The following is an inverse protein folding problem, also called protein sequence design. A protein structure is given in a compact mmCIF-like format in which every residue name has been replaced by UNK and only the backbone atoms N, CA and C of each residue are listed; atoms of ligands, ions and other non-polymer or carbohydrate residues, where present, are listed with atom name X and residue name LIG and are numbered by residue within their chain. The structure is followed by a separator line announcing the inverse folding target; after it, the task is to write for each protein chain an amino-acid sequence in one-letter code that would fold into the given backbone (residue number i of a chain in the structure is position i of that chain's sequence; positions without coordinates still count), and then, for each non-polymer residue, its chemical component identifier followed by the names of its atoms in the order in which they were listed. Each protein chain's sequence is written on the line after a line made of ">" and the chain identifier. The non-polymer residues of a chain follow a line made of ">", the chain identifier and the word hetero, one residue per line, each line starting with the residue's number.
data_IF_620303393133
#
_entry.id   IF_620303393133
#
_cell.length_a   1.000
_cell.length_b   1.000
_cell.length_c   1.000
_cell.angle_alpha   90.00
_cell.angle_beta   90.00
_cell.angle_gamma   90.00
#
_symmetry.space_group_name_H-M   'P 1'
#
loop_
_entity.id
_entity.type
_entity.pdbx_description
1 polymer ?
#
# COMPACT_ATOMS: atom_id res chain seq x y z
N UNK A 1 -8.78 -5.76 33.04
CA UNK A 1 -9.92 -5.24 32.14
C UNK A 1 -10.31 -5.32 31.08
N UNK A 2 -10.96 -5.80 30.38
CA UNK A 2 -11.41 -6.98 29.81
C UNK A 2 -11.86 -5.28 28.50
N UNK A 3 -10.75 -4.77 28.03
CA UNK A 3 -11.13 -3.39 26.94
C UNK A 3 -11.44 -3.96 25.92
N UNK A 4 -11.61 -5.20 25.39
CA UNK A 4 -11.77 -5.84 24.01
C UNK A 4 -12.43 -5.26 23.16
N UNK A 5 -13.84 -5.11 23.52
CA UNK A 5 -15.25 -4.98 23.08
C UNK A 5 -15.61 -3.51 23.74
N UNK A 6 -15.13 -2.59 24.28
CA UNK A 6 -15.60 -1.57 24.93
C UNK A 6 -15.73 -0.33 23.86
N UNK A 7 -16.97 0.07 23.20
CA UNK A 7 -17.21 0.99 22.41
C UNK A 7 -17.76 2.73 23.03
N UNK A 8 -17.13 3.90 22.63
CA UNK A 8 -17.70 5.15 22.65
C UNK A 8 -18.25 5.37 21.40
N UNK A 9 -18.85 6.51 22.09
CA UNK A 9 -19.63 7.88 20.43
C UNK A 9 -18.93 8.49 20.20
N UNK A 10 -18.69 8.98 19.09
CA UNK A 10 -17.98 10.35 18.10
C UNK A 10 -17.88 11.38 18.72
N UNK A 11 -18.96 11.59 20.21
CA UNK A 11 -18.70 12.92 20.66
C UNK A 11 -17.65 12.57 22.07
N UNK A 12 -18.15 11.07 22.72
CA UNK A 12 -16.98 11.16 23.72
C UNK A 12 -15.86 11.16 23.27
N UNK A 13 -15.89 10.22 22.63
CA UNK A 13 -14.19 9.85 21.65
C UNK A 13 -13.37 11.59 21.38
N UNK A 14 -14.66 12.59 21.13
CA UNK A 14 -13.78 13.94 20.49
C UNK A 14 -13.23 14.56 22.25
N UNK A 15 -14.63 14.39 22.97
CA UNK A 15 -14.19 14.77 24.19
C UNK A 15 -12.83 14.28 25.50
N UNK A 16 -12.98 12.79 24.98
CA UNK A 16 -11.50 12.34 25.99
C UNK A 16 -10.25 12.88 25.09
N UNK A 17 -10.34 13.01 23.64
CA UNK A 17 -9.10 13.17 23.15
C UNK A 17 -8.70 14.73 23.10
N UNK A 18 -10.12 15.76 23.28
CA UNK A 18 -10.06 17.33 23.28
C UNK A 18 -9.83 17.47 21.84
N UNK A 19 -10.34 16.71 20.93
CA UNK A 19 -10.40 17.31 19.49
C UNK A 19 -11.84 17.68 18.94
N UNK A 20 -11.37 19.16 18.59
CA UNK A 20 -12.43 19.30 16.96
C UNK A 20 -13.31 18.29 16.42
N UNK A 21 -14.15 18.33 15.95
CA UNK A 21 -15.19 17.82 14.54
C UNK A 21 -13.62 17.64 13.17
N UNK A 22 -13.36 18.67 12.75
CA UNK A 22 -12.46 18.56 11.88
C UNK A 22 -10.59 17.94 11.89
N UNK A 23 -10.63 18.04 13.51
CA UNK A 23 -9.56 16.95 13.83
C UNK A 23 -9.53 15.97 13.98
N UNK A 24 -10.69 15.31 14.07
CA UNK A 24 -11.34 13.89 14.01
C UNK A 24 -10.99 13.79 12.70
N UNK A 25 -12.27 14.09 12.08
CA UNK A 25 -12.13 13.88 10.40
C UNK A 25 -10.93 13.89 9.62
N UNK A 26 -9.87 14.70 10.09
CA UNK A 26 -8.40 14.48 9.44
C UNK A 26 -7.70 13.59 10.30
N UNK A 27 -7.79 12.57 11.38
CA UNK A 27 -7.61 11.68 11.88
C UNK A 27 -8.21 10.46 11.27
N UNK A 28 -9.32 10.20 10.98
CA UNK A 28 -10.43 8.61 10.61
C UNK A 28 -9.60 9.18 8.59
N UNK A 29 -9.63 10.45 8.21
CA UNK A 29 -8.66 10.16 6.58
C UNK A 29 -7.78 10.27 6.44
N UNK A 30 -6.92 9.91 7.55
CA UNK A 30 -4.81 9.58 7.28
C UNK A 30 -5.19 8.17 7.61
N UNK A 31 -6.45 7.76 8.65
CA UNK A 31 -6.25 6.17 9.01
C UNK A 31 -5.77 5.95 10.76
N UNK A 32 -5.24 6.87 11.27
CA UNK A 32 -4.85 7.58 12.45
C UNK A 32 -5.93 6.52 13.24
N UNK A 33 -7.14 6.67 13.32
CA UNK A 33 -8.42 6.03 13.83
C UNK A 33 -9.14 5.59 13.28
N UNK A 34 -10.01 4.98 13.41
CA UNK A 34 -11.37 4.41 13.21
C UNK A 34 -12.47 4.25 13.81
N UNK A 35 -13.70 4.08 13.07
CA UNK A 35 -14.91 3.69 13.69
C UNK A 35 -15.26 1.95 13.48
N UNK A 36 -15.55 1.52 14.81
CA UNK A 36 -16.86 0.20 14.14
C UNK A 36 -18.34 1.04 14.09
N UNK A 37 -18.69 -0.26 13.20
CA UNK A 37 -20.09 -0.13 12.90
C UNK A 37 -20.24 0.23 11.34
N UNK A 38 -21.40 -0.26 10.81
CA UNK A 38 -21.64 0.47 9.21
C UNK A 38 -22.79 1.03 9.55
N UNK A 39 -22.69 2.07 8.40
CA UNK A 39 -23.44 3.29 7.93
C UNK A 39 -23.40 4.19 9.11
N UNK A 40 -24.82 4.83 9.57
CA UNK A 40 -24.41 6.56 10.47
C UNK A 40 -24.28 6.30 11.87
N UNK A 41 -23.92 5.03 12.39
CA UNK A 41 -23.74 4.94 13.63
C UNK A 41 -22.32 4.49 13.96
N UNK A 42 -21.83 5.13 13.86
CA UNK A 42 -20.02 5.10 14.07
C UNK A 42 -19.58 5.09 15.53
N UNK A 43 -19.45 4.02 16.28
CA UNK A 43 -18.52 3.90 17.24
C UNK A 43 -17.21 3.64 17.38
N UNK A 44 -16.95 4.11 18.21
CA UNK A 44 -15.07 4.15 18.57
C UNK A 44 -14.55 3.54 19.27
N UNK A 45 -13.66 2.29 19.07
CA UNK A 45 -13.19 1.47 20.59
C UNK A 45 -12.55 2.25 21.62
N UNK A 46 -12.80 1.99 22.43
CA UNK A 46 -12.59 2.91 23.70
C UNK A 46 -10.86 2.90 23.96
N UNK A 47 -10.20 1.64 23.43
CA UNK A 47 -8.94 1.37 23.33
C UNK A 47 -8.28 2.61 22.60
N UNK A 48 -8.55 3.25 21.67
CA UNK A 48 -8.01 4.57 20.76
C UNK A 48 -8.04 5.60 21.22
N UNK A 49 -8.84 5.66 22.61
CA UNK A 49 -8.99 6.66 23.55
C UNK A 49 -8.39 6.99 24.95
N UNK A 50 -7.49 6.21 25.10
CA UNK A 50 -7.19 5.66 26.67
C UNK A 50 -6.43 6.44 26.93
N UNK A 51 -5.87 7.59 27.98
CA UNK A 51 -4.93 8.44 28.52
C UNK A 51 -3.58 7.76 28.63
N UNK A 52 -3.52 6.29 29.25
CA UNK A 52 -2.25 5.95 29.63
C UNK A 52 -1.64 5.28 28.13
N UNK A 53 -1.85 4.87 26.71
CA UNK A 53 -1.19 4.61 26.04
C UNK A 53 -0.42 5.96 25.55
N UNK A 54 0.74 5.50 24.41
CA UNK A 54 1.41 6.19 23.76
C UNK A 54 0.56 6.99 22.38
N UNK A 55 -0.58 7.87 23.03
CA UNK A 55 -0.93 8.11 21.18
C UNK A 55 -0.40 8.21 20.24
N UNK A 56 0.81 8.39 20.06
CA UNK A 56 1.67 9.18 18.69
C UNK A 56 2.07 7.45 17.75
N UNK A 57 2.54 6.17 18.60
CA UNK A 57 2.72 4.87 18.66
C UNK A 57 1.11 4.25 18.05
N UNK A 58 0.25 4.54 18.89
CA UNK A 58 -1.28 3.89 18.69
C UNK A 58 -1.90 4.15 17.50
N UNK A 59 -1.60 5.54 16.60
CA UNK A 59 -2.31 6.44 15.72
C UNK A 59 -0.80 5.86 14.45
N UNK A 60 0.30 5.89 14.95
CA UNK A 60 1.00 5.13 13.68
C UNK A 60 0.89 3.96 13.37
N UNK A 61 0.67 2.95 14.50
CA UNK A 61 -0.15 1.57 13.95
C UNK A 61 -1.61 1.37 13.45
N UNK A 62 -2.59 2.46 13.64
CA UNK A 62 -3.84 2.18 13.42
C UNK A 62 -3.62 2.69 11.72
N UNK A 63 -2.55 3.41 11.42
CA UNK A 63 -2.18 3.59 9.52
C UNK A 63 -1.19 2.48 9.23
N UNK A 64 -0.65 1.71 9.92
CA UNK A 64 -0.06 0.46 9.40
C UNK A 64 -1.64 0.06 8.82
N UNK A 65 -2.09 -0.79 9.48
CA UNK A 65 -3.26 -1.81 9.95
C UNK A 65 -4.65 -1.37 8.78
N UNK A 66 -4.57 -0.26 8.72
CA UNK A 66 -5.53 0.59 7.64
C UNK A 66 -6.04 -0.63 7.01
N UNK A 67 -5.56 -0.96 6.29
CA UNK A 67 -6.13 -1.74 4.72
C UNK A 67 -6.86 -3.15 5.26
N UNK A 68 -7.05 -3.65 6.40
CA UNK A 68 -7.75 -4.25 6.93
C UNK A 68 -9.55 -3.97 7.25
N UNK A 69 -10.86 -4.76 7.31
CA UNK A 69 -11.70 -3.91 8.28
C UNK A 69 -11.43 -3.07 9.26
N UNK A 70 -12.41 -2.32 10.02
CA UNK A 70 -12.52 -1.74 11.33
C UNK A 70 -12.37 -3.16 12.72
N UNK A 71 -13.06 -4.14 12.16
CA UNK A 71 -13.06 -4.71 12.80
C UNK A 71 -12.26 -6.17 13.46
N UNK A 72 -11.33 -6.59 12.07
CA UNK A 72 -10.22 -6.86 11.64
C UNK A 72 -8.97 -6.21 12.89
N UNK A 73 -8.94 -4.81 12.41
CA UNK A 73 -8.17 -3.62 13.32
C UNK A 73 -8.11 -3.63 14.87
N UNK A 74 -9.35 -3.83 15.42
CA UNK A 74 -9.40 -3.76 16.57
C UNK A 74 -9.28 -5.05 17.30
N UNK A 75 -9.66 -6.11 16.49
CA UNK A 75 -9.07 -8.03 16.92
C UNK A 75 -7.23 -7.55 16.99
N UNK A 76 -6.86 -7.48 15.87
CA UNK A 76 -5.34 -7.28 15.75
C UNK A 76 -4.57 -6.25 17.05
N UNK A 77 -5.12 -5.11 17.06
CA UNK A 77 -5.12 -4.38 18.39
C UNK A 77 -4.99 -4.97 19.61
N UNK A 78 -5.74 -5.72 19.89
CA UNK A 78 -6.12 -6.32 21.41
C UNK A 78 -5.72 -8.20 21.74
N UNK A 79 -5.42 -8.63 20.69
CA UNK A 79 -5.29 -10.05 20.77
C UNK A 79 -3.82 -10.33 21.04
N UNK A 80 -3.44 -10.83 21.65
CA UNK A 80 -1.98 -10.98 22.07
C UNK A 80 -1.40 -12.08 20.68
N UNK A 81 -0.31 -11.67 20.80
CA UNK A 81 0.51 -12.31 19.48
C UNK A 81 2.19 -13.39 19.73
N UNK A 82 1.89 -14.50 19.78
CA UNK A 82 3.22 -15.46 19.61
C UNK A 82 4.18 -14.41 19.95
N UNK A 83 5.12 -13.73 18.60
CA UNK A 83 5.93 -13.13 18.52
C UNK A 83 6.01 -12.21 19.17
N UNK A 84 4.74 -11.43 19.91
CA UNK A 84 5.17 -10.79 21.00
C UNK A 84 5.26 -11.06 22.78
N UNK A 85 5.40 -12.50 22.45
CA UNK A 85 5.19 -13.53 23.56
C UNK A 85 3.59 -13.04 24.67
N UNK A 86 2.77 -13.44 23.88
CA UNK A 86 1.44 -13.63 23.82
C UNK A 86 1.10 -12.09 24.24
N UNK A 87 1.73 -11.04 24.48
CA UNK A 87 1.02 -9.95 24.45
C UNK A 87 0.34 -8.85 23.54
N UNK A 88 -0.35 -8.06 23.63
CA UNK A 88 -1.11 -7.30 22.30
C UNK A 88 0.10 -6.59 21.87
N UNK A 89 -0.80 -5.86 20.69
CA UNK A 89 0.52 -4.77 20.25
C UNK A 89 -0.22 -3.52 20.77
N UNK A 90 -0.99 -3.70 21.31
CA UNK A 90 -1.15 -2.10 22.63
C UNK A 90 -0.33 -2.19 23.75
N UNK A 91 -0.53 -3.78 23.99
CA UNK A 91 0.89 -3.48 25.60
C UNK A 91 2.13 -2.92 25.15
N UNK A 92 2.48 -3.92 23.78
CA UNK A 92 3.86 -3.41 23.85
C UNK A 92 4.14 -2.22 23.06
N UNK A 93 3.25 -1.19 23.13
CA UNK A 93 3.06 0.21 22.58
C UNK A 93 4.69 0.99 23.27
N UNK A 94 4.46 0.41 24.64
CA UNK A 94 5.25 1.51 25.76
C UNK A 94 7.07 1.23 25.62
N UNK A 95 7.19 0.08 24.71
CA UNK A 95 9.11 -0.26 24.97
C UNK A 95 8.92 0.03 23.42
N UNK A 96 10.35 1.16 23.24
CA UNK A 96 10.80 1.57 21.72
C UNK A 96 11.04 0.41 21.34
N UNK A 97 11.95 -0.67 21.83
CA UNK A 97 12.13 -2.13 20.81
C UNK A 97 11.17 -2.77 20.51
N UNK A 98 10.06 -2.99 21.87
CA UNK A 98 8.78 -3.69 21.47
C UNK A 98 7.72 -3.00 20.06
N UNK A 99 7.98 -1.89 20.04
CA UNK A 99 7.52 -0.96 19.61
C UNK A 99 7.73 -1.16 17.73
N UNK A 100 9.35 -1.59 17.64
CA UNK A 100 9.58 -2.08 16.59
C UNK A 100 9.22 -3.06 15.24
N UNK A 101 9.46 -4.23 16.85
CA UNK A 101 8.42 -5.10 16.45
C UNK A 101 7.41 -5.47 15.98
N UNK A 102 6.37 -4.66 16.58
CA UNK A 102 5.06 -4.32 16.41
C UNK A 102 5.13 -3.95 15.23
N UNK A 103 5.15 -2.96 14.44
CA UNK A 103 5.14 -2.25 13.52
C UNK A 103 5.73 -3.28 12.50
N UNK A 104 6.61 -4.34 12.42
CA UNK A 104 7.06 -5.03 11.52
C UNK A 104 5.85 -6.37 11.45
N UNK A 105 5.54 -6.77 12.65
CA UNK A 105 4.48 -7.88 12.77
C UNK A 105 3.06 -6.93 11.89
N UNK A 106 2.49 -5.71 12.59
CA UNK A 106 1.85 -5.23 11.60
C UNK A 106 1.75 -5.02 10.33
N UNK A 107 2.86 -4.60 9.33
CA UNK A 107 3.03 -4.64 8.34
C UNK A 107 2.74 -6.05 7.13
N UNK A 108 3.00 -6.61 8.12
CA UNK A 108 3.03 -8.33 7.44
C UNK A 108 1.82 -8.65 7.56
N UNK A 109 1.09 -8.64 8.60
CA UNK A 109 -0.54 -8.61 8.87
C UNK A 109 -0.79 -8.00 7.73
N UNK A 110 -1.12 -6.43 7.36
CA UNK A 110 -1.93 -5.55 7.08
C UNK A 110 -1.30 -6.08 5.14
N UNK A 111 -0.35 -6.66 4.75
CA UNK A 111 -0.58 -6.98 3.56
C UNK A 111 -1.71 -8.27 3.35
N UNK A 112 -1.82 -8.86 4.30
CA UNK A 112 -2.83 -9.70 3.85
C UNK A 112 -4.32 -9.44 3.42
N UNK A 113 -4.53 -8.19 3.54
CA UNK A 113 -5.85 -7.54 3.67
C UNK A 113 -5.53 -6.45 2.11
N UNK A 114 -4.58 -6.66 1.33
CA UNK A 114 -4.67 -6.20 -0.14
C UNK A 114 -4.10 -7.10 -1.03
N UNK A 115 -4.46 -7.18 -2.10
CA UNK A 115 -3.76 -7.55 -3.06
C UNK A 115 -3.32 -6.48 -4.10
N UNK A 116 -2.22 -6.41 -4.94
CA UNK A 116 -2.06 -6.18 -5.96
C UNK A 116 -1.75 -6.94 -7.16
N UNK A 117 -2.48 -6.22 -8.21
CA UNK A 117 -2.70 -7.28 -9.62
C UNK A 117 -2.46 -6.22 -10.70
N UNK A 118 -1.60 -6.78 -11.25
CA UNK A 118 -0.50 -6.58 -12.42
C UNK A 118 -1.74 -7.47 -14.11
N UNK A 119 -2.18 -6.74 -14.44
CA UNK A 119 -3.04 -7.04 -15.80
C UNK A 119 -2.88 -6.46 -17.08
N UNK A 120 -2.27 -7.61 -17.88
CA UNK A 120 -1.81 -7.07 -19.31
C UNK A 120 -2.89 -7.26 -20.56
N UNK A 121 -2.83 -6.27 -21.34
CA UNK A 121 -3.70 -6.46 -22.27
C UNK A 121 -2.73 -6.33 -24.13
N UNK A 122 -2.98 -6.82 -24.91
CA UNK A 122 -2.64 -6.70 -26.20
C UNK A 122 -3.52 -5.44 -26.66
N UNK A 123 -2.49 -4.55 -27.26
CA UNK A 123 -2.69 -3.06 -27.82
C UNK A 123 -2.75 -2.10 -26.65
N UNK A 124 -3.09 -1.12 -27.18
CA UNK A 124 -3.57 0.41 -26.63
C UNK A 124 -5.11 0.46 -25.70
N UNK A 125 -5.11 0.68 -24.48
CA UNK A 125 -6.38 1.03 -23.52
C UNK A 125 -5.86 1.84 -22.81
N UNK A 126 -7.38 2.79 -22.83
CA UNK A 126 -7.43 3.86 -21.58
C UNK A 126 -7.70 3.44 -20.32
N UNK A 127 -8.46 2.31 -20.35
CA UNK A 127 -9.07 1.70 -19.41
C UNK A 127 -9.00 -0.18 -19.47
N UNK A 128 -9.22 -0.71 -18.77
CA UNK A 128 -9.24 -2.02 -18.92
C UNK A 128 -10.67 -2.71 -19.59
N UNK A 129 -10.16 -3.06 -20.01
CA UNK A 129 -11.22 -3.68 -21.28
C UNK A 129 -12.02 -4.97 -20.63
N UNK A 130 -12.69 -5.11 -21.21
CA UNK A 130 -13.59 -6.61 -21.03
C UNK A 130 -13.30 -8.03 -21.80
N UNK A 131 -12.03 -7.57 -22.41
CA UNK A 131 -11.62 -8.97 -22.77
C UNK A 131 -10.57 -9.51 -21.58
N UNK A 132 -10.86 -11.32 -22.52
CA UNK A 132 -9.43 -11.48 -21.59
C UNK A 132 -8.18 -11.31 -21.56
N UNK A 133 -7.44 -10.77 -20.49
CA UNK A 133 -6.11 -10.41 -20.08
C UNK A 133 -5.37 -11.56 -20.92
N UNK A 134 -3.89 -11.22 -21.72
CA UNK A 134 -2.71 -11.78 -21.88
C UNK A 134 -2.08 -12.16 -20.89
N UNK A 135 -1.87 -11.60 -19.78
CA UNK A 135 -1.40 -11.94 -18.25
C UNK A 135 -1.84 -11.07 -17.02
N UNK A 136 -1.91 -11.55 -16.30
CA UNK A 136 -2.37 -11.66 -14.61
C UNK A 136 -1.82 -12.08 -13.33
N UNK A 137 -1.11 -10.79 -12.66
CA UNK A 137 0.23 -11.47 -11.91
C UNK A 137 -0.90 -10.97 -10.07
N UNK A 138 -1.05 -11.33 -9.41
CA UNK A 138 -1.64 -11.07 -8.16
C UNK A 138 -0.77 -11.44 -7.09
N UNK A 139 -0.69 -10.37 -6.16
CA UNK A 139 0.40 -11.30 -4.61
C UNK A 139 -0.21 -10.27 -3.35
N UNK A 140 0.07 -10.01 -2.57
CA UNK A 140 -0.92 -9.49 -0.92
C UNK A 140 0.27 -8.77 -0.51
N UNK A 141 0.53 -7.37 -1.12
CA UNK A 141 1.44 -6.97 -0.98
C UNK A 141 1.31 -5.40 -0.18
N UNK A 142 2.08 -4.89 0.49
CA UNK A 142 1.46 -3.79 1.45
C UNK A 142 1.51 -2.74 0.66
N UNK A 143 0.49 -2.39 0.67
CA UNK A 143 -0.29 -1.20 -0.05
C UNK A 143 0.21 0.20 -0.32
N UNK A 144 1.14 0.49 0.91
CA UNK A 144 2.41 1.69 1.07
C UNK A 144 3.38 1.53 0.37
N UNK A 145 3.78 0.30 0.16
CA UNK A 145 4.85 0.15 -0.91
C UNK A 145 4.83 0.75 -1.88
N UNK A 146 5.95 1.07 -2.74
CA UNK A 146 6.03 1.79 -4.12
C UNK A 146 4.79 0.79 -5.10
N UNK A 147 4.10 1.30 -5.90
CA UNK A 147 3.05 0.68 -6.65
C UNK A 147 4.55 -0.16 -7.71
N UNK A 148 5.73 -0.13 -8.12
CA UNK A 148 6.78 -0.71 -8.84
C UNK A 148 7.22 -2.44 -7.89
N UNK A 149 7.80 -1.96 -6.79
CA UNK A 149 7.57 -3.26 -5.89
C UNK A 149 6.78 -3.97 -5.78
N UNK A 150 5.75 -3.05 -5.94
CA UNK A 150 4.76 -4.19 -5.47
C UNK A 150 3.74 -5.07 -6.98
N UNK A 151 4.11 -4.07 -7.79
CA UNK A 151 4.22 -5.00 -9.34
C UNK A 151 4.68 -6.33 -9.79
N UNK A 152 6.20 -5.69 -9.32
CA UNK A 152 7.33 -6.97 -9.38
C UNK A 152 7.00 -8.26 -8.54
N UNK A 153 6.88 -7.85 -7.43
CA UNK A 153 6.33 -9.14 -6.41
C UNK A 153 5.03 -9.48 -6.97
N UNK A 154 4.15 -8.96 -7.43
CA UNK A 154 3.03 -9.65 -7.80
C UNK A 154 3.45 -10.81 -9.37
N UNK A 155 4.60 -10.07 -10.10
CA UNK A 155 4.81 -10.73 -11.55
C UNK A 155 5.77 -11.92 -11.17
N UNK A 156 6.82 -11.52 -9.82
CA UNK A 156 7.56 -12.52 -9.22
C UNK A 156 7.06 -13.96 -8.54
N UNK A 157 7.99 -14.89 -8.26
CA UNK A 157 7.49 -16.11 -8.13
C UNK A 157 6.65 -16.69 -6.83
N UNK A 158 5.86 -15.84 -5.93
CA UNK A 158 5.20 -15.95 -5.00
C UNK A 158 3.67 -15.49 -5.49
N UNK A 159 3.33 -15.47 -6.02
CA UNK A 159 2.06 -14.58 -6.71
C UNK A 159 0.99 -15.99 -7.77
N UNK A 160 -0.22 -15.65 -7.40
CA UNK A 160 -1.22 -16.12 -8.67
C UNK A 160 -0.84 -15.34 -10.00
N UNK A 161 -0.62 -16.37 -10.68
CA UNK A 161 -0.46 -16.09 -12.38
C UNK A 161 -1.18 -16.87 -13.37
N UNK A 162 -1.76 -16.19 -14.18
CA UNK A 162 -2.69 -16.88 -15.48
C UNK A 162 -2.81 -15.57 -16.28
N UNK A 163 -3.02 -16.45 -18.13
CA UNK A 163 -3.03 -17.86 -17.81
C UNK A 163 -1.33 -18.47 -17.67
N UNK A 164 -0.99 -19.70 -17.68
CA UNK A 164 0.27 -20.18 -17.48
C UNK A 164 1.38 -19.91 -18.99
N UNK A 165 2.41 -19.58 -18.93
CA UNK A 165 3.30 -19.45 -19.64
C UNK A 165 3.43 -20.55 -21.22
N UNK A 166 3.43 -20.40 -22.43
CA UNK A 166 3.81 -19.26 -22.67
C UNK A 166 2.99 -17.81 -23.52
N UNK A 167 3.51 -16.90 -23.34
CA UNK A 167 3.23 -15.76 -23.03
C UNK A 167 3.23 -15.01 -24.50
N UNK A 168 2.50 -13.91 -25.26
CA UNK A 168 2.24 -14.04 -26.39
C UNK A 168 3.62 -12.51 -26.55
N UNK A 169 3.99 -12.70 -27.83
CA UNK A 169 4.65 -11.40 -28.06
C UNK A 169 3.74 -10.36 -28.61
N UNK A 170 4.09 -9.04 -28.47
CA UNK A 170 3.69 -7.97 -29.29
C UNK A 170 4.04 -6.59 -29.20
N UNK A 171 3.91 -5.72 -30.61
CA UNK A 171 4.70 -4.46 -30.22
C UNK A 171 4.03 -3.24 -29.46
N UNK A 172 2.91 -3.73 -28.98
CA UNK A 172 1.66 -2.56 -28.44
C UNK A 172 1.13 -3.56 -27.13
N UNK A 173 1.46 -3.10 -26.27
CA UNK A 173 0.59 -3.62 -24.65
C UNK A 173 0.13 -2.34 -24.05
N UNK A 174 -0.82 -2.87 -23.27
CA UNK A 174 -1.45 -1.62 -21.79
C UNK A 174 -1.17 -2.47 -20.85
N UNK A 175 -0.19 -2.65 -19.79
CA UNK A 175 -0.44 -3.01 -18.35
C UNK A 175 -1.10 -1.97 -17.47
N UNK A 176 -1.97 -2.52 -16.75
CA UNK A 176 -2.25 -1.99 -15.25
C UNK A 176 -1.95 -2.23 -14.05
N UNK A 177 -2.08 -1.91 -13.13
CA UNK A 177 -1.25 -2.12 -11.77
C UNK A 177 -2.22 -1.41 -11.21
N UNK A 178 -3.32 -2.38 -10.55
CA UNK A 178 -4.43 -2.20 -9.49
C UNK A 178 -4.10 -2.69 -8.43
N UNK A 179 -5.10 -2.07 -6.98
CA UNK A 179 -5.10 -2.45 -5.90
C UNK A 179 -6.42 -2.85 -5.28
N UNK A 180 -6.94 -4.13 -4.73
CA UNK A 180 -7.81 -4.40 -4.04
C UNK A 180 -7.95 -5.02 -2.68
N UNK A 181 -8.34 -4.24 -2.33
CA UNK A 181 -9.01 -4.56 -0.54
C UNK A 181 -10.10 -5.12 -0.14
N UNK A 182 -9.69 -6.07 0.87
CA UNK A 182 -10.24 -7.34 1.10
C UNK A 182 -11.94 -6.79 1.50
N UNK A 183 -13.10 -7.44 0.82
CA UNK A 183 -14.10 -6.78 1.30
C UNK A 183 -14.89 -5.96 0.45
N UNK A 184 -13.93 -5.17 -0.62
CA UNK A 184 -14.23 -4.25 -1.32
C UNK A 184 -14.28 -4.55 -2.79
N UNK A 185 -15.51 -4.40 -3.39
CA UNK A 185 -16.16 -4.54 -4.75
C UNK A 185 -15.07 -4.29 -5.81
N UNK A 186 -14.94 -2.79 -5.47
CA UNK A 186 -13.49 -2.23 -6.38
C UNK A 186 -12.42 -1.95 -6.21
N UNK A 187 -11.56 -2.50 -7.17
CA UNK A 187 -10.49 -1.98 -7.72
C UNK A 187 -9.71 -0.75 -7.85
N UNK A 188 -8.38 -0.08 -7.50
CA UNK A 188 -8.36 1.03 -7.96
C UNK A 188 -7.09 1.14 -8.76
N UNK A 189 -7.15 1.59 -9.46
CA UNK A 189 -5.73 1.71 -10.40
C UNK A 189 -4.78 2.58 -9.70
N UNK A 190 -3.75 1.99 -9.51
CA UNK A 190 -2.72 2.59 -9.14
C UNK A 190 -1.70 3.33 -9.82
N UNK A 191 -1.58 2.10 -11.01
CA UNK A 191 -0.20 2.79 -12.30
C UNK A 191 -1.13 2.20 -13.43
N UNK A 192 -1.00 2.84 -15.02
CA UNK A 192 -1.02 2.36 -16.05
C UNK A 192 0.35 2.33 -16.91
N UNK A 193 0.50 1.43 -17.98
CA UNK A 193 1.76 1.81 -18.36
C UNK A 193 1.21 1.56 -19.64
N UNK A 194 1.74 2.39 -20.86
CA UNK A 194 1.34 1.76 -21.82
C UNK A 194 2.71 2.12 -22.86
N UNK A 195 2.64 0.78 -23.45
CA UNK A 195 4.49 0.11 -23.70
C UNK A 195 3.69 -0.38 -25.19
N UNK A 196 4.83 0.42 -26.14
CA UNK A 196 6.06 0.31 -27.40
C UNK A 196 6.93 -0.20 -28.17
N UNK A 197 6.85 -1.49 -28.56
CA UNK A 197 8.44 -2.23 -28.52
C UNK A 197 8.71 -2.02 -30.05
N UNK A 198 10.19 -1.54 -30.50
CA UNK A 198 10.19 -1.20 -31.52
C UNK A 198 11.89 -1.91 -31.45
N UNK A 199 11.95 -3.14 -32.00
CA UNK A 199 13.18 -3.94 -31.94
C UNK A 199 13.53 -4.31 -30.49
N UNK A 200 15.09 -3.43 -30.46
CA UNK A 200 15.55 -3.74 -29.08
C UNK A 200 14.87 -2.70 -28.12
N UNK A 201 14.11 -1.66 -28.37
CA UNK A 201 13.87 -0.30 -27.52
C UNK A 201 12.67 -0.43 -27.45
N UNK A 202 11.89 -0.17 -25.94
CA UNK A 202 10.63 -0.14 -25.19
C UNK A 202 10.37 1.49 -25.38
N UNK A 203 9.42 1.41 -25.64
CA UNK A 203 9.37 3.32 -25.41
C UNK A 203 7.44 2.97 -24.54
N UNK A 204 7.74 3.21 -22.65
CA UNK A 204 6.90 3.19 -21.68
C UNK A 204 6.19 4.81 -21.21
N UNK A 205 4.59 5.26 -21.42
CA UNK A 205 4.27 5.89 -20.94
C UNK A 205 4.05 5.59 -19.67
N UNK A 206 4.06 6.15 -18.64
CA UNK A 206 3.70 5.90 -17.31
C UNK A 206 2.89 7.10 -17.17
N UNK A 207 1.30 6.09 -16.09
CA UNK A 207 0.34 7.02 -15.31
C UNK A 207 0.05 6.48 -14.17
N UNK A 208 0.29 7.86 -13.25
CA UNK A 208 0.00 7.36 -11.90
C UNK A 208 -1.05 7.81 -11.42
N UNK A 209 -2.00 7.11 -10.72
CA UNK A 209 -3.17 7.75 -10.32
C UNK A 209 -4.01 8.62 -11.18
N UNK A 210 -3.49 8.34 -12.92
CA UNK A 210 -4.89 8.62 -14.14
C UNK A 210 -3.67 10.26 -14.17
N UNK A 211 -2.51 10.81 -13.61
CA UNK A 211 -1.33 11.45 -13.62
C UNK A 211 -0.41 10.87 -14.55
N UNK A 212 0.13 11.79 -15.93
CA UNK A 212 0.97 11.25 -16.63
C UNK A 212 2.15 11.79 -16.02
N UNK A 213 3.21 10.77 -15.59
CA UNK A 213 4.30 10.77 -14.77
C UNK A 213 5.46 11.15 -15.81
N UNK A 214 5.41 10.65 -17.00
CA UNK A 214 6.73 10.79 -18.29
C UNK A 214 6.57 9.87 -19.12
N UNK A 215 7.31 9.43 -19.68
CA UNK A 215 7.91 8.66 -20.94
C UNK A 215 9.01 8.38 -21.04
N UNK A 216 9.37 6.90 -21.10
CA UNK A 216 10.36 6.24 -21.04
C UNK A 216 11.46 5.77 -22.14
N UNK A 217 12.16 5.32 -21.91
CA UNK A 217 13.09 4.94 -23.46
C UNK A 217 13.79 4.10 -22.21
N UNK A 218 13.38 2.63 -22.60
CA UNK A 218 13.96 1.25 -22.07
C UNK A 218 14.70 0.68 -23.65
N UNK A 219 15.89 0.20 -23.42
CA UNK A 219 17.20 -0.78 -23.90
C UNK A 219 16.79 -2.23 -23.75
N UNK A 220 16.22 -2.95 -24.41
CA UNK A 220 15.98 -4.13 -24.00
C UNK A 220 17.34 -5.57 -23.84
N UNK A 221 17.21 -6.00 -22.90
CA UNK A 221 18.31 -7.20 -23.14
C UNK A 221 18.52 -8.26 -24.05
N UNK A 222 16.96 -8.53 -24.36
CA UNK A 222 17.23 -9.07 -26.25
C UNK A 222 16.41 -8.38 -27.22
N UNK A 223 16.70 -8.91 -28.67
CA UNK A 223 15.71 -8.75 -29.60
C UNK A 223 14.13 -9.56 -29.56
N UNK A 224 13.83 -10.74 -28.41
CA UNK A 224 12.92 -11.03 -28.56
C UNK A 224 12.68 -11.22 -27.41
N UNK A 225 11.40 -10.59 -26.61
CA UNK A 225 11.22 -10.48 -25.50
C UNK A 225 9.71 -10.32 -25.69
N UNK A 226 8.98 -11.69 -25.24
CA UNK A 226 7.08 -11.48 -24.29
C UNK A 226 6.72 -10.33 -23.75
N UNK A 227 5.56 -10.16 -23.66
CA UNK A 227 4.87 -9.01 -22.85
C UNK A 227 5.51 -9.13 -21.52
N UNK A 228 5.93 -10.16 -20.91
CA UNK A 228 5.70 -10.18 -19.36
C UNK A 228 7.45 -9.84 -19.07
N UNK A 229 8.16 -10.21 -19.84
CA UNK A 229 9.61 -10.04 -20.08
C UNK A 229 9.67 -8.47 -20.41
N UNK A 230 8.89 -7.85 -21.42
CA UNK A 230 9.03 -6.87 -21.67
C UNK A 230 8.49 -5.61 -20.33
N UNK A 231 8.06 -5.40 -19.67
CA UNK A 231 7.09 -5.52 -18.62
C UNK A 231 8.30 -5.30 -17.42
N UNK A 232 8.76 -6.79 -16.74
CA UNK A 232 9.48 -6.94 -15.88
C UNK A 232 10.90 -5.78 -15.88
N UNK A 233 11.45 -5.89 -17.04
CA UNK A 233 12.49 -5.08 -17.46
C UNK A 233 11.71 -3.33 -17.11
N UNK A 234 10.47 -3.11 -17.81
CA UNK A 234 10.06 -1.42 -17.28
C UNK A 234 10.13 -1.27 -15.75
N UNK A 235 8.99 -2.47 -15.60
CA UNK A 235 9.41 -2.66 -14.10
C UNK A 235 10.70 -1.95 -13.48
N UNK A 236 11.75 -2.89 -13.43
CA UNK A 236 13.00 -2.91 -12.90
C UNK A 236 13.19 -1.27 -13.14
N UNK A 237 13.08 -0.57 -14.11
CA UNK A 237 13.92 0.47 -14.50
C UNK A 237 12.90 1.68 -13.42
N UNK A 238 11.58 1.71 -13.63
CA UNK A 238 10.66 2.10 -12.59
C UNK A 238 10.66 2.00 -11.05
N UNK A 239 11.57 0.66 -10.42
CA UNK A 239 12.01 0.74 -9.29
C UNK A 239 13.13 1.01 -8.40
N UNK A 240 14.17 1.49 -9.82
CA UNK A 240 15.49 1.89 -9.33
C UNK A 240 15.21 4.02 -9.60
N UNK A 241 14.37 4.43 -10.59
CA UNK A 241 14.02 5.56 -10.73
C UNK A 241 13.02 6.03 -9.06
N UNK A 242 12.23 5.54 -8.72
CA UNK A 242 11.76 5.36 -7.43
C UNK A 242 12.63 5.11 -6.34
N UNK A 243 13.43 4.78 -6.46
CA UNK A 243 14.43 4.46 -5.35
C UNK A 243 15.76 6.11 -5.08
N UNK A 244 16.00 5.96 -6.61
CA UNK A 244 16.96 7.42 -6.21
C UNK A 244 16.16 8.64 -6.17
N UNK A 245 14.78 8.79 -6.73
CA UNK A 245 13.90 9.67 -6.46
C UNK A 245 14.51 9.96 -5.38
N UNK A 246 13.84 9.01 -4.32
CA UNK A 246 13.85 8.78 -2.70
C UNK A 246 14.97 9.23 -2.04
N UNK A 247 15.97 8.77 -2.19
CA UNK A 247 17.80 9.26 -1.88
C UNK A 247 17.56 10.67 -2.24
N UNK A 248 17.43 11.08 -3.28
CA UNK A 248 17.86 12.45 -3.84
C UNK A 248 16.93 13.49 -2.69
N UNK A 249 15.48 12.84 -2.47
CA UNK A 249 14.74 13.85 -1.43
C UNK A 249 15.24 13.89 -0.14
N UNK A 250 15.77 12.81 0.63
CA UNK A 250 16.09 12.21 1.45
C UNK A 250 17.40 13.64 2.11
N UNK A 251 18.35 13.30 1.27
CA UNK A 251 18.92 14.53 0.92
C UNK A 251 18.90 15.70 1.54
N UNK A 252 17.92 16.20 -0.04
CA UNK A 252 17.32 17.60 0.36
C UNK A 252 16.57 18.22 1.62
N UNK A 253 15.86 16.89 1.96
CA UNK A 253 15.60 17.31 3.14
C UNK A 253 16.28 17.20 4.79
N UNK A 254 17.47 16.20 4.59
CA UNK A 254 18.32 16.41 5.59
C UNK A 254 19.24 17.83 5.35
N UNK A 255 19.76 18.48 4.81
CA UNK A 255 20.42 19.41 4.48
C UNK A 255 20.14 20.68 4.86
N UNK A 256 18.34 20.37 4.73
CA UNK A 256 17.84 21.75 5.59
C UNK A 256 17.50 21.41 7.19
N UNK A 257 18.40 20.94 7.97
CA UNK A 257 18.12 21.08 9.35
C UNK A 257 19.24 21.15 10.13
N UNK A 258 20.84 20.96 9.44
CA UNK A 258 21.68 22.10 9.47
C UNK A 258 21.92 23.10 9.69
N UNK A 259 20.86 24.04 9.42
CA UNK A 259 21.41 25.66 9.00
C UNK A 259 20.78 26.57 9.84
N UNK A 260 20.30 26.08 10.85
CA UNK A 260 20.25 27.52 11.68
C UNK A 260 20.36 27.36 13.07
N UNK A 261 21.96 27.44 13.51
CA UNK A 261 21.87 27.31 14.87
C UNK A 261 23.20 28.13 15.05
N UNK A 262 23.48 29.66 14.33
CA UNK A 262 24.44 30.79 14.80
C UNK A 262 23.79 32.09 14.34
N UNK A 263 23.01 32.72 15.15
CA UNK A 263 23.82 33.58 15.32
C UNK A 263 22.62 34.35 16.69
#
# INVERSE_FOLDING_TARGET
>A
MNLSEEVITRFEFRARLGLSEEMLNSLLSKGSVFSLGCGNEKSFPVILSEPQLDRRRLFSLCRIIRPAPPGARLSFLTSGHEALRGKSPVEALHNKTQFRLVREIASTWASEWVRTIVTVYLGAHSTAPVQVPAYVAIDEVDPRRCVWVRAANAMGSGGYIAPEAPYPYATRTTAFITRKSAGCSQELVDARLDIAVLGRVCFASVYLRERTLGRYRVVLNADRLNVVEVLEEIVGVMQREDSERRRNHGFATSSRVNGDAST
#
